data_IF_957437022764
#
_entry.id   IF_957437022764
#
_cell.length_a   1.000
_cell.length_b   1.000
_cell.length_c   1.000
_cell.angle_alpha   90.00
_cell.angle_beta   90.00
_cell.angle_gamma   90.00
#
_symmetry.space_group_name_H-M   'P 1'
#
loop_
_entity.id
_entity.type
_entity.pdbx_description
1 polymer ?
#
# COMPACT_ATOMS: atom_id res chain seq x y z
N UNK A 1 -12.18 0.66 -12.84
CA UNK A 1 -11.44 0.36 -11.79
C UNK A 1 -10.36 1.33 -11.48
N UNK A 2 -9.46 1.43 -10.37
CA UNK A 2 -8.06 2.79 -10.50
C UNK A 2 -6.83 1.78 -11.30
N UNK A 3 -6.50 2.36 -12.42
CA UNK A 3 -5.24 1.70 -13.01
C UNK A 3 -4.28 2.76 -12.74
N UNK A 4 -3.16 1.54 -12.04
CA UNK A 4 -2.02 2.49 -11.87
C UNK A 4 -0.33 2.24 -12.79
N UNK A 5 0.13 3.00 -13.08
CA UNK A 5 1.14 2.05 -13.76
C UNK A 5 2.69 2.36 -12.57
N UNK A 6 3.30 1.03 -12.29
CA UNK A 6 4.56 1.19 -11.32
C UNK A 6 5.88 1.14 -11.98
N UNK A 7 6.76 2.08 -11.53
CA UNK A 7 7.58 1.98 -12.33
C UNK A 7 8.92 1.01 -11.85
N UNK A 8 9.32 0.34 -13.04
CA UNK A 8 9.99 -0.95 -12.82
C UNK A 8 11.05 -0.64 -11.67
N UNK A 9 12.07 0.53 -11.43
CA UNK A 9 12.95 0.79 -11.18
C UNK A 9 12.79 0.81 -9.45
N UNK A 10 11.74 1.25 -9.41
CA UNK A 10 10.91 1.42 -7.61
C UNK A 10 10.17 0.67 -7.56
N UNK A 11 9.96 -0.77 -8.31
CA UNK A 11 8.89 -1.82 -7.56
C UNK A 11 10.56 -2.95 -7.72
N UNK A 12 11.46 -3.09 -7.94
CA UNK A 12 12.79 -3.67 -8.15
C UNK A 12 13.35 -3.35 -6.73
N UNK A 13 13.59 -1.95 -6.42
CA UNK A 13 13.81 -1.33 -5.13
C UNK A 13 13.28 -1.37 -3.94
N UNK A 14 11.93 -1.62 -4.21
CA UNK A 14 10.56 -2.64 -3.21
C UNK A 14 11.09 -3.81 -2.93
N UNK A 15 10.52 -4.69 -3.56
CA UNK A 15 10.78 -6.05 -3.78
C UNK A 15 12.21 -6.71 -3.01
N UNK A 16 13.56 -5.99 -3.29
CA UNK A 16 14.62 -6.40 -2.38
C UNK A 16 14.09 -6.00 -1.02
N UNK A 17 13.76 -5.04 -0.19
CA UNK A 17 13.15 -5.43 1.20
C UNK A 17 12.56 -6.29 1.24
N UNK A 18 11.77 -7.03 0.79
CA UNK A 18 10.80 -8.37 1.12
C UNK A 18 11.46 -9.85 0.68
N UNK A 19 12.88 -9.62 -0.09
CA UNK A 19 13.40 -10.27 -0.58
C UNK A 19 12.66 -11.05 -1.70
N UNK A 20 12.60 -10.73 -2.54
CA UNK A 20 12.07 -10.92 -4.11
C UNK A 20 13.03 -9.96 -5.26
N UNK A 21 13.15 -11.35 -6.00
CA UNK A 21 13.83 -10.96 -7.47
C UNK A 21 12.82 -10.99 -8.62
N UNK A 22 12.35 -10.31 -8.88
CA UNK A 22 11.16 -11.19 -10.38
C UNK A 22 11.80 -9.89 -11.32
N UNK A 23 11.92 -10.19 -12.08
CA UNK A 23 12.23 -9.27 -13.66
C UNK A 23 10.74 -8.27 -13.89
N UNK A 24 10.55 -7.76 -15.06
CA UNK A 24 9.48 -7.18 -15.41
C UNK A 24 8.57 -8.44 -15.75
N UNK A 25 9.08 -9.35 -16.19
CA UNK A 25 8.43 -10.25 -17.37
C UNK A 25 7.85 -11.24 -16.42
N UNK A 26 8.98 -11.77 -15.19
CA UNK A 26 7.99 -12.31 -14.38
C UNK A 26 6.92 -11.51 -13.24
N UNK A 27 7.12 -10.16 -13.02
CA UNK A 27 6.07 -9.22 -12.45
C UNK A 27 4.44 -9.43 -13.03
N UNK A 28 5.01 -9.30 -14.72
CA UNK A 28 3.77 -8.73 -15.47
C UNK A 28 2.88 -10.58 -15.55
N UNK A 29 3.76 -11.58 -15.24
CA UNK A 29 3.52 -13.23 -15.27
C UNK A 29 2.83 -13.28 -14.17
N UNK A 30 3.07 -12.47 -12.65
CA UNK A 30 2.67 -13.04 -11.34
C UNK A 30 1.52 -12.01 -10.59
N UNK A 31 1.09 -10.82 -11.60
CA UNK A 31 0.48 -9.95 -11.22
C UNK A 31 -0.82 -10.34 -10.84
N UNK A 32 -1.56 -11.37 -12.02
CA UNK A 32 -2.91 -11.90 -12.05
C UNK A 32 -3.56 -12.69 -10.84
N UNK A 33 -2.00 -13.29 -10.41
CA UNK A 33 -1.90 -14.35 -9.03
C UNK A 33 -3.13 -13.16 -7.93
N UNK A 34 -1.84 -12.13 -8.15
CA UNK A 34 -2.40 -11.37 -6.49
C UNK A 34 -3.41 -10.69 -7.08
N UNK A 35 -4.30 -10.98 -8.14
CA UNK A 35 -5.62 -10.06 -8.43
C UNK A 35 -5.64 -8.77 -8.92
N UNK A 36 -4.43 -8.89 -9.50
CA UNK A 36 -3.74 -6.98 -10.61
C UNK A 36 -3.92 -7.93 -11.96
N UNK A 37 -4.89 -7.10 -12.86
CA UNK A 37 -4.57 -7.33 -14.65
C UNK A 37 -4.15 -6.28 -14.31
N UNK A 38 -3.21 -6.96 -15.64
CA UNK A 38 -2.02 -6.08 -16.34
C UNK A 38 -2.37 -5.99 -17.83
N UNK A 39 -2.28 -4.25 -17.71
CA UNK A 39 -3.06 -3.57 -19.06
C UNK A 39 -1.69 -3.41 -19.96
N UNK A 40 -0.55 -3.27 -19.70
CA UNK A 40 0.42 -2.32 -20.39
C UNK A 40 2.07 -2.84 -19.42
N UNK A 41 3.00 -3.29 -20.31
CA UNK A 41 4.06 -3.54 -19.64
C UNK A 41 5.22 -2.78 -21.12
N UNK A 42 5.83 -1.72 -19.76
CA UNK A 42 6.77 -1.33 -21.10
C UNK A 42 8.19 -0.60 -20.64
N UNK A 43 9.25 -0.64 -21.05
CA UNK A 43 10.77 0.03 -20.44
C UNK A 43 10.76 0.70 -19.20
N UNK A 44 9.33 1.59 -19.09
CA UNK A 44 9.09 2.26 -17.73
C UNK A 44 8.64 2.11 -16.54
N UNK A 45 7.38 0.89 -16.70
CA UNK A 45 6.86 0.20 -16.00
C UNK A 45 5.82 -0.51 -16.20
N UNK A 46 5.22 -1.13 -15.29
CA UNK A 46 3.80 -2.00 -15.54
C UNK A 46 2.58 -1.05 -15.08
N UNK A 47 1.87 -1.39 -16.06
CA UNK A 47 0.76 -0.56 -15.73
C UNK A 47 -0.68 -1.78 -15.57
N UNK A 48 -1.08 -1.52 -14.10
CA UNK A 48 -1.91 -2.35 -13.84
C UNK A 48 -3.54 -2.22 -12.98
N UNK A 49 -4.58 -2.81 -13.34
CA UNK A 49 -5.46 -2.25 -13.22
C UNK A 49 -6.12 -3.13 -11.22
N UNK A 50 -6.62 -2.74 -10.73
CA UNK A 50 -6.38 -2.50 -9.31
C UNK A 50 -8.05 -2.80 -9.22
N UNK A 51 -8.13 -3.73 -8.74
CA UNK A 51 -9.72 -4.30 -7.89
C UNK A 51 -10.35 -2.99 -6.59
N UNK A 52 -11.42 -2.65 -6.79
CA UNK A 52 -11.77 -1.39 -5.62
C UNK A 52 -11.61 -1.68 -4.21
N UNK A 53 -11.48 -3.26 -3.66
CA UNK A 53 -11.60 -3.90 -2.75
C UNK A 53 -10.48 -4.03 -2.22
N UNK A 54 -9.12 -3.97 -3.07
CA UNK A 54 -7.61 -4.34 -2.57
C UNK A 54 -7.07 -2.92 -3.26
N UNK A 55 -7.65 -2.02 -2.09
CA UNK A 55 -7.27 -0.40 -1.83
C UNK A 55 -5.64 -0.78 -1.27
N UNK A 56 -4.89 -1.36 -0.88
CA UNK A 56 -3.77 -2.11 -0.17
C UNK A 56 -2.69 -2.66 -1.23
N UNK A 57 -3.41 -2.66 -2.76
CA UNK A 57 -2.17 -2.64 -3.55
C UNK A 57 -1.81 -1.48 -4.38
N UNK A 58 -2.12 -0.40 -3.75
CA UNK A 58 -2.04 1.03 -4.65
C UNK A 58 -0.53 1.55 -4.69
N UNK A 59 -0.17 0.66 -3.86
CA UNK A 59 1.62 0.94 -3.94
C UNK A 59 2.58 0.03 -4.29
N UNK A 60 3.80 0.48 -5.00
CA UNK A 60 5.23 -0.56 -5.32
C UNK A 60 5.94 -1.06 -4.02
N UNK A 61 5.40 -0.82 -2.75
CA UNK A 61 6.00 -1.14 -1.09
C UNK A 61 4.83 -2.68 -1.19
N UNK A 62 3.90 -1.90 -1.18
CA UNK A 62 2.47 -2.83 -0.68
C UNK A 62 2.41 -4.20 -2.19
N UNK A 63 2.35 -3.88 -3.09
CA UNK A 63 2.53 -4.78 -3.85
C UNK A 63 3.68 -6.01 -3.97
N UNK A 64 4.76 -5.15 -3.35
CA UNK A 64 6.21 -6.74 -3.09
C UNK A 64 6.26 -7.15 -1.94
N UNK A 65 5.07 -6.37 -0.97
CA UNK A 65 4.92 -7.41 0.15
C UNK A 65 3.66 -8.32 0.04
N UNK A 66 2.79 -7.85 -0.60
CA UNK A 66 1.77 -9.06 -0.61
C UNK A 66 2.60 -10.08 -1.80
N UNK A 67 3.56 -9.93 -2.81
CA UNK A 67 4.19 -10.82 -3.74
C UNK A 67 5.02 -11.90 -2.59
N UNK A 68 5.59 -11.43 -1.72
CA UNK A 68 6.41 -12.19 -0.29
C UNK A 68 5.52 -12.72 0.03
N UNK A 69 3.81 -12.99 0.72
CA UNK A 69 3.43 -13.60 1.50
C UNK A 69 3.01 -14.98 0.51
N UNK A 70 2.29 -14.15 -0.65
CA UNK A 70 1.08 -14.86 -1.48
C UNK A 70 2.20 -15.87 -2.86
N UNK A 71 2.76 -15.37 -3.28
CA UNK A 71 3.93 -15.57 -4.56
C UNK A 71 4.68 -16.82 -3.77
N UNK A 72 5.67 -16.28 -2.89
CA UNK A 72 7.03 -16.83 -2.39
C UNK A 72 6.53 -18.13 -1.04
N UNK A 73 5.48 -18.14 -0.68
CA UNK A 73 4.94 -18.84 0.80
C UNK A 73 5.21 -18.35 1.57
N UNK A 74 6.46 -17.05 2.10
CA UNK A 74 6.95 -16.78 3.16
C UNK A 74 6.21 -15.78 3.68
N UNK A 75 5.81 -16.25 5.34
CA UNK A 75 5.81 -15.55 6.15
C UNK A 75 6.14 -14.02 6.33
N UNK A 76 5.32 -13.43 6.41
CA UNK A 76 5.86 -11.94 6.73
C UNK A 76 4.89 -11.50 7.82
N UNK A 77 5.43 -11.11 9.10
CA UNK A 77 4.80 -11.24 10.21
C UNK A 77 5.62 -9.96 10.88
N UNK A 78 5.57 -8.58 10.80
CA UNK A 78 6.16 -7.77 11.15
C UNK A 78 5.90 -7.11 12.83
N UNK A 79 6.80 -7.50 13.37
CA UNK A 79 7.17 -7.09 14.86
C UNK A 79 7.34 -5.90 15.22
N UNK A 80 6.59 -5.60 15.45
CA UNK A 80 6.07 -3.86 16.03
C UNK A 80 6.34 -3.71 17.17
N UNK A 81 7.41 -3.09 17.89
CA UNK A 81 7.91 -2.01 18.97
C UNK A 81 6.72 -1.18 19.17
N UNK A 82 5.75 -1.48 20.67
CA UNK A 82 4.44 -0.36 20.82
C UNK A 82 5.42 0.27 22.23
N UNK A 83 5.35 1.24 21.51
CA UNK A 83 5.63 3.01 22.73
C UNK A 83 4.13 3.00 23.15
N UNK A 84 4.04 3.38 24.58
CA UNK A 84 3.00 4.27 25.50
C UNK A 84 3.42 6.09 24.86
N UNK A 85 1.87 6.17 24.18
CA UNK A 85 1.38 7.01 22.84
C UNK A 85 1.85 8.52 24.10
N UNK A 86 2.09 9.71 23.97
CA UNK A 86 1.83 10.94 24.67
C UNK A 86 0.02 11.72 24.37
N UNK A 87 -0.35 11.17 23.11
CA UNK A 87 -1.39 11.96 22.60
C UNK A 87 -2.54 11.48 22.92
N UNK A 88 -3.55 11.81 23.42
CA UNK A 88 -4.72 11.74 24.17
C UNK A 88 -5.98 12.12 22.38
N UNK A 89 -6.85 11.59 22.23
CA UNK A 89 -7.86 11.88 21.98
C UNK A 89 -9.04 12.08 22.93
N UNK A 90 -9.73 12.52 23.20
CA UNK A 90 -11.57 12.95 24.13
C UNK A 90 -12.31 12.80 22.59
N UNK A 91 -12.92 11.86 23.01
CA UNK A 91 -14.55 11.90 22.23
C UNK A 91 -15.66 12.38 23.55
N UNK A 92 -16.52 13.20 22.91
CA UNK A 92 -17.45 13.60 23.66
C UNK A 92 -18.95 12.58 23.72
N UNK A 93 -18.69 12.48 25.23
CA UNK A 93 -20.16 10.72 25.44
C UNK A 93 -20.95 11.41 24.31
N UNK A 94 -21.71 12.47 24.20
CA UNK A 94 -22.83 12.66 23.40
C UNK A 94 -22.48 11.78 22.03
N UNK A 95 -21.56 11.50 21.36
CA UNK A 95 -21.29 10.56 20.60
C UNK A 95 -21.41 9.31 20.67
N UNK A 96 -21.28 8.86 22.06
CA UNK A 96 -21.43 7.22 22.54
C UNK A 96 -22.64 6.71 21.25
N UNK A 97 -24.06 6.80 21.65
CA UNK A 97 -24.64 5.86 20.46
C UNK A 97 -24.72 6.19 19.43
N UNK A 98 -23.98 6.97 18.80
CA UNK A 98 -23.83 7.40 17.34
C UNK A 98 -22.72 6.73 16.76
N UNK A 99 -21.78 6.68 17.21
CA UNK A 99 -20.41 6.12 17.48
C UNK A 99 -19.71 5.80 18.16
N UNK A 100 -19.73 4.91 18.95
CA UNK A 100 -19.29 4.06 20.15
C UNK A 100 -17.65 3.68 19.95
N UNK A 101 -17.18 3.68 18.61
CA UNK A 101 -15.40 3.55 18.52
C UNK A 101 -14.54 4.61 17.33
N UNK A 102 -14.28 4.72 17.78
CA UNK A 102 -13.19 5.91 16.80
C UNK A 102 -11.62 5.38 16.90
N UNK A 103 -11.23 5.47 16.00
CA UNK A 103 -9.55 5.28 15.73
C UNK A 103 -9.13 6.59 15.22
N UNK A 104 -7.69 6.53 15.68
CA UNK A 104 -7.13 8.03 15.42
C UNK A 104 -6.05 7.42 14.93
N UNK A 105 -5.11 8.29 14.44
CA UNK A 105 -3.69 7.87 14.25
C UNK A 105 -2.53 9.59 13.49
N UNK A 106 -1.83 9.55 14.26
CA UNK A 106 -1.18 10.67 14.21
C UNK A 106 0.35 10.79 13.66
N UNK A 107 0.25 10.92 12.04
CA UNK A 107 1.22 10.23 11.73
C UNK A 107 2.43 11.84 11.25
N UNK A 108 3.63 12.17 11.67
CA UNK A 108 4.56 12.83 11.58
C UNK A 108 5.67 12.23 10.63
N UNK A 109 6.45 13.41 10.12
CA UNK A 109 7.53 14.28 8.96
C UNK A 109 7.18 13.42 7.64
N UNK A 110 5.36 12.86 7.68
CA UNK A 110 5.45 12.57 6.34
C UNK A 110 5.20 14.01 5.07
N UNK A 111 5.96 13.36 3.70
CA UNK A 111 6.01 14.27 2.84
C UNK A 111 4.64 14.30 2.21
N UNK A 112 3.54 14.74 3.02
CA UNK A 112 1.76 15.22 1.85
C UNK A 112 2.00 16.45 1.18
N UNK A 113 3.31 17.39 1.18
CA UNK A 113 3.19 18.43 0.10
C UNK A 113 4.00 17.78 -0.95
N UNK A 114 4.11 16.71 -1.68
CA UNK A 114 3.67 16.27 -2.87
C UNK A 114 3.13 15.76 -3.34
N UNK A 115 1.73 15.82 -2.73
CA UNK A 115 0.62 14.79 -3.17
C UNK A 115 -0.31 15.71 -2.16
N UNK A 116 -1.25 17.02 -2.58
CA UNK A 116 -2.26 17.47 -1.66
C UNK A 116 -3.55 16.79 -2.30
N UNK A 117 -4.17 16.67 -0.72
CA UNK A 117 -5.11 15.91 -0.93
C UNK A 117 -6.17 16.66 -1.96
N UNK A 118 -7.24 16.45 -2.64
CA UNK A 118 -8.15 16.89 -3.53
C UNK A 118 -8.89 18.18 -2.27
N UNK A 119 -9.00 17.72 -1.05
CA UNK A 119 -9.87 18.73 0.09
C UNK A 119 -8.58 20.23 0.24
N UNK A 120 -7.64 19.85 -0.32
CA UNK A 120 -6.18 20.77 0.32
C UNK A 120 -6.10 22.02 -0.80
N UNK A 121 -6.86 22.06 -2.08
CA UNK A 121 -6.82 23.42 -3.20
C UNK A 121 -8.22 24.28 -2.99
N UNK A 122 -8.24 24.64 -1.79
CA UNK A 122 -9.80 25.50 -2.07
C UNK A 122 -8.80 27.31 -1.80
#
# INVERSE_FOLDING_TARGET
>A
MPTIKFNHSILQYMQRKYGIEYSSDEWEEKMPSIGCVVEENDDVGIEIEIFPDRTDLLSHETIARAARAFLNSAEYSPDFEVDEGKITMTVDSSLEEIRPVILGAVVRGCLLYTSPSPRDVE
#
